data_IF_398037466370
#
_entry.id   IF_398037466370
#
_cell.length_a   1.000
_cell.length_b   1.000
_cell.length_c   1.000
_cell.angle_alpha   90.00
_cell.angle_beta   90.00
_cell.angle_gamma   90.00
#
_symmetry.space_group_name_H-M   'P 1'
#
loop_
_entity.id
_entity.type
_entity.pdbx_description
1 polymer ?
#
# COMPACT_ATOMS: atom_id res chain seq x y z
N UNK A 1 -8.96 5.19 -3.04
CA UNK A 1 -8.18 4.44 -3.09
C UNK A 1 -7.73 3.56 -2.21
N UNK A 2 -7.63 2.40 -2.98
CA UNK A 2 -6.72 1.31 -2.20
C UNK A 2 -5.65 0.51 -2.86
N UNK A 3 -4.44 0.85 -2.64
CA UNK A 3 -3.53 0.05 -3.18
C UNK A 3 -2.86 -1.15 -2.63
N UNK A 4 -2.52 -2.03 -3.31
CA UNK A 4 -1.87 -3.03 -2.84
C UNK A 4 -0.88 -3.89 -3.63
N UNK A 5 0.48 -4.31 -2.81
CA UNK A 5 1.84 -4.37 -3.12
C UNK A 5 2.11 -5.68 -2.71
N UNK A 6 2.92 -6.73 -3.14
CA UNK A 6 4.29 -7.14 -2.22
C UNK A 6 5.26 -6.34 -2.53
N UNK A 7 5.89 -7.07 -1.12
CA UNK A 7 6.88 -5.92 -0.86
C UNK A 7 8.40 -6.99 -1.86
N UNK A 8 8.95 -5.87 -2.58
CA UNK A 8 10.66 -6.94 -3.33
C UNK A 8 11.50 -6.14 -2.91
N UNK A 9 12.37 -6.76 -2.40
CA UNK A 9 13.64 -5.89 -2.04
C UNK A 9 12.82 -4.80 -1.46
N UNK A 10 12.68 -4.87 -0.12
CA UNK A 10 12.30 -3.45 1.11
C UNK A 10 11.07 -2.33 -0.09
N UNK A 11 10.79 -3.09 -1.29
CA UNK A 11 10.36 -1.78 -2.15
C UNK A 11 8.68 -2.47 -2.24
N UNK A 12 7.95 -1.74 -3.02
CA UNK A 12 6.57 -1.87 -3.45
C UNK A 12 7.08 -1.91 -5.31
N UNK A 13 5.98 -3.61 -5.84
CA UNK A 13 6.19 -3.76 -7.07
C UNK A 13 6.75 -2.66 -8.21
N UNK A 14 7.36 -3.11 -9.32
CA UNK A 14 7.92 -2.30 -9.87
C UNK A 14 6.29 -2.22 -10.85
N UNK A 15 5.58 -2.92 -10.88
CA UNK A 15 4.10 -2.93 -11.76
C UNK A 15 3.64 -1.70 -10.85
N UNK A 16 3.08 -1.62 -9.48
CA UNK A 16 2.53 -0.63 -8.63
C UNK A 16 3.12 0.91 -8.63
N UNK A 17 4.98 0.83 -8.92
CA UNK A 17 5.65 1.96 -8.81
C UNK A 17 5.41 2.63 -10.75
N UNK A 18 5.13 1.51 -12.01
CA UNK A 18 4.61 2.05 -12.95
C UNK A 18 3.41 2.96 -13.35
N UNK A 19 2.73 1.91 -12.58
CA UNK A 19 1.29 2.69 -12.42
C UNK A 19 0.60 4.36 -11.13
N UNK A 20 2.19 4.36 -10.80
CA UNK A 20 1.92 5.66 -9.72
C UNK A 20 2.55 6.49 -10.92
N UNK A 21 3.92 6.12 -11.13
CA UNK A 21 4.55 7.28 -12.62
C UNK A 21 3.40 7.82 -13.15
N UNK A 22 2.26 6.92 -13.93
CA UNK A 22 1.76 6.59 -15.01
C UNK A 22 0.80 7.56 -14.88
N UNK A 23 0.08 8.55 -13.47
CA UNK A 23 -0.61 8.89 -12.58
C UNK A 23 -0.24 10.46 -12.95
N UNK A 24 1.01 10.94 -13.49
CA UNK A 24 1.85 12.42 -14.07
C UNK A 24 0.81 13.23 -14.52
N UNK A 25 -0.39 12.43 -15.73
CA UNK A 25 -1.29 13.57 -15.89
C UNK A 25 -2.40 14.11 -14.93
N UNK A 26 -2.61 13.30 -13.82
CA UNK A 26 -3.29 13.85 -12.96
C UNK A 26 -3.16 15.03 -12.02
N UNK A 27 -1.83 15.03 -11.77
CA UNK A 27 -0.93 15.90 -10.95
C UNK A 27 -1.48 16.88 -11.10
N UNK A 28 -1.84 17.77 -12.33
CA UNK A 28 -2.48 19.27 -12.69
C UNK A 28 -3.84 19.40 -13.08
N UNK A 29 -4.25 18.01 -12.65
CA UNK A 29 -6.25 18.23 -12.89
C UNK A 29 -6.82 18.34 -11.95
N UNK A 30 -7.75 18.11 -12.08
CA UNK A 30 -8.88 17.69 -10.64
C UNK A 30 -9.09 16.35 -9.98
N UNK A 31 -9.03 15.89 -8.93
CA UNK A 31 -9.17 14.76 -8.79
C UNK A 31 -10.20 14.40 -7.93
N UNK A 32 -10.72 13.42 -7.64
CA UNK A 32 -12.14 13.16 -6.78
C UNK A 32 -11.42 12.08 -5.66
N UNK A 33 -10.24 11.81 -5.49
CA UNK A 33 -10.20 11.06 -4.16
C UNK A 33 -9.20 11.38 -3.26
N UNK A 34 -9.47 10.84 -2.44
CA UNK A 34 -8.85 11.54 -0.99
C UNK A 34 -8.55 10.69 -0.16
N UNK A 35 -9.14 9.95 0.31
CA UNK A 35 -8.38 8.44 1.41
C UNK A 35 -7.51 7.36 0.52
N UNK A 36 -6.41 7.23 1.13
CA UNK A 36 -5.59 6.32 -0.01
C UNK A 36 -5.45 5.25 1.16
N UNK A 37 -5.24 4.07 1.06
CA UNK A 37 -5.02 2.78 1.51
C UNK A 37 -3.65 1.89 1.08
N UNK A 38 -3.09 1.64 1.90
CA UNK A 38 -2.31 0.26 1.48
C UNK A 38 -2.22 -0.82 1.87
N UNK A 39 -2.17 -2.09 1.25
CA UNK A 39 -1.99 -3.43 1.33
C UNK A 39 -1.11 -3.90 0.99
N UNK A 40 0.03 -4.42 2.30
CA UNK A 40 1.17 -4.74 1.78
C UNK A 40 1.55 -5.89 2.22
N UNK A 41 2.18 -7.04 1.82
CA UNK A 41 2.87 -8.05 2.30
C UNK A 41 3.90 -8.72 2.11
N UNK A 42 4.82 -8.92 2.69
CA UNK A 42 6.32 -9.30 2.99
C UNK A 42 6.83 -10.53 3.39
N UNK A 43 7.65 -11.33 2.86
CA UNK A 43 8.51 -12.31 3.26
C UNK A 43 8.90 -12.27 5.05
N UNK A 44 9.75 -10.54 4.92
CA UNK A 44 10.05 -10.24 5.94
C UNK A 44 9.11 -10.77 6.83
N UNK A 45 9.89 -11.11 8.14
CA UNK A 45 8.91 -10.92 9.85
C UNK A 45 8.92 -9.54 10.35
N UNK A 46 9.69 -8.10 9.77
CA UNK A 46 9.82 -7.23 10.43
C UNK A 46 8.74 -6.36 9.50
N UNK A 47 7.79 -5.92 10.13
CA UNK A 47 7.22 -4.38 10.08
C UNK A 47 8.33 -3.31 9.02
N UNK A 48 9.47 -3.06 9.68
CA UNK A 48 9.92 -2.24 9.22
C UNK A 48 10.95 -2.25 7.50
N UNK A 49 10.57 -3.68 7.33
CA UNK A 49 10.68 -4.50 5.51
C UNK A 49 10.15 -3.77 4.57
N UNK A 50 8.58 -2.79 5.26
CA UNK A 50 7.88 -2.13 4.16
C UNK A 50 7.95 -0.45 4.63
N UNK A 51 9.01 0.27 5.11
CA UNK A 51 9.02 1.48 5.43
C UNK A 51 9.09 2.18 4.05
N UNK A 52 9.95 1.79 3.14
CA UNK A 52 10.44 2.19 1.90
C UNK A 52 9.19 2.61 0.90
N UNK A 53 8.54 1.36 1.46
CA UNK A 53 7.11 1.08 0.44
C UNK A 53 5.98 2.01 0.60
N UNK A 54 6.14 2.27 1.60
CA UNK A 54 4.84 3.25 2.51
C UNK A 54 5.37 4.98 2.41
N UNK A 55 6.77 5.10 2.54
CA UNK A 55 7.40 6.28 1.98
C UNK A 55 7.65 6.75 0.95
N UNK A 56 7.98 5.47 -0.34
CA UNK A 56 7.37 5.91 -1.78
C UNK A 56 5.78 6.26 -2.11
N UNK A 57 4.81 5.72 -1.38
CA UNK A 57 3.55 5.82 -1.46
C UNK A 57 2.97 7.69 -1.04
N UNK A 58 3.62 7.88 0.22
CA UNK A 58 3.41 9.12 0.72
C UNK A 58 4.34 9.89 0.06
N UNK A 59 5.84 9.60 -0.47
CA UNK A 59 5.95 10.71 -1.41
C UNK A 59 5.06 10.74 -3.10
N UNK A 60 4.30 10.12 -3.11
CA UNK A 60 3.07 10.42 -4.38
C UNK A 60 2.49 11.28 -3.28
N UNK A 61 1.43 10.67 -3.25
CA UNK A 61 0.75 11.27 -2.24
C UNK A 61 0.68 13.35 -1.89
N UNK A 62 2.14 12.97 -1.46
CA UNK A 62 2.53 14.13 -1.42
C UNK A 62 1.97 15.39 -2.36
N UNK A 63 2.14 14.74 -3.47
CA UNK A 63 1.79 15.48 -4.79
C UNK A 63 0.06 16.07 -4.86
N UNK A 64 -0.52 15.20 -4.46
CA UNK A 64 -1.86 14.74 -4.70
C UNK A 64 -2.20 15.79 -2.72
N UNK A 65 -2.32 17.42 -3.08
CA UNK A 65 -2.73 17.79 -1.46
C UNK A 65 -4.27 17.73 -0.66
N UNK A 66 -5.13 17.52 -1.98
CA UNK A 66 -6.27 16.96 -1.24
C UNK A 66 -6.30 15.55 -0.50
N UNK A 67 -5.55 14.68 -0.95
CA UNK A 67 -4.88 13.13 -0.02
C UNK A 67 -4.67 13.05 0.85
N UNK A 68 -4.14 11.90 1.47
CA UNK A 68 -3.83 11.93 2.72
C UNK A 68 -3.97 10.00 2.90
N UNK A 69 -2.63 9.49 3.41
CA UNK A 69 -2.91 7.82 3.64
C UNK A 69 -3.52 7.85 4.75
N UNK A 70 -4.51 7.25 4.69
CA UNK A 70 -5.83 7.12 5.90
C UNK A 70 -5.44 5.40 6.30
N UNK A 71 -4.62 4.45 5.94
CA UNK A 71 -4.31 3.15 6.56
C UNK A 71 -3.07 2.57 5.69
N UNK A 72 -2.87 1.43 6.44
CA UNK A 72 -1.75 0.91 5.58
C UNK A 72 -1.51 -0.69 6.87
N UNK A 73 -1.94 -1.76 6.24
CA UNK A 73 -2.12 -3.15 6.76
C UNK A 73 -0.84 -4.02 6.04
N UNK A 74 -0.23 -4.14 7.06
CA UNK A 74 0.92 -4.96 6.70
C UNK A 74 0.89 -6.12 7.01
N UNK A 75 0.97 -6.58 6.30
CA UNK A 75 0.83 -8.74 6.23
C UNK A 75 2.58 -8.81 6.05
N UNK A 76 3.04 -9.19 7.36
CA UNK A 76 4.56 -9.75 7.14
C UNK A 76 4.77 -10.82 7.14
N UNK A 77 5.71 -11.74 7.03
CA UNK A 77 5.95 -13.19 7.13
C UNK A 77 5.46 -14.23 6.21
N UNK A 78 4.58 -13.42 5.12
CA UNK A 78 4.20 -13.73 3.88
C UNK A 78 4.89 -14.64 3.27
N UNK A 79 5.50 -15.81 2.99
CA UNK A 79 6.85 -16.05 2.03
C UNK A 79 6.19 -16.81 1.10
N UNK A 80 5.00 -17.90 1.22
CA UNK A 80 4.29 -18.42 0.40
C UNK A 80 3.06 -17.97 -0.74
N UNK A 81 2.86 -18.71 -1.59
CA UNK A 81 1.43 -18.59 -2.17
C UNK A 81 0.60 -19.05 -0.83
N UNK A 82 -0.10 -18.03 -0.93
CA UNK A 82 -1.53 -18.75 0.20
C UNK A 82 -1.08 -18.50 2.09
N UNK A 83 0.28 -17.95 1.76
CA UNK A 83 0.89 -17.75 3.29
C UNK A 83 -0.19 -16.62 4.13
N UNK A 84 -0.47 -15.46 3.11
CA UNK A 84 -1.29 -14.36 4.12
C UNK A 84 -2.70 -15.22 4.78
N UNK A 85 -2.97 -16.08 3.59
CA UNK A 85 -4.25 -16.47 4.49
C UNK A 85 -4.36 -17.03 5.79
N UNK A 86 -3.10 -17.39 7.00
CA UNK A 86 -2.14 -17.87 7.81
C UNK A 86 -2.32 -16.95 8.81
N UNK A 87 -2.18 -15.31 8.10
CA UNK A 87 -1.91 -14.16 9.39
C UNK A 87 -3.45 -13.54 9.44
N UNK A 88 -3.69 -13.78 10.69
CA UNK A 88 -5.05 -13.76 10.94
C UNK A 88 -5.15 -12.07 11.31
N UNK A 89 -4.64 -11.89 11.99
CA UNK A 89 -4.40 -10.73 12.11
C UNK A 89 -4.42 -9.32 11.19
N UNK A 90 -3.35 -9.77 10.38
CA UNK A 90 -3.45 -8.74 8.86
C UNK A 90 -4.76 -8.80 7.59
N UNK A 91 -5.80 -10.28 7.62
CA UNK A 91 -6.89 -10.12 7.63
C UNK A 91 -7.89 -9.45 8.01
N UNK A 92 -7.47 -9.63 9.69
CA UNK A 92 -8.76 -8.74 9.95
C UNK A 92 -9.06 -7.66 9.96
N UNK A 93 -7.63 -6.80 9.97
CA UNK A 93 -7.45 -5.10 10.19
C UNK A 93 -7.57 -5.28 8.32
N UNK A 94 -7.27 -5.83 7.47
CA UNK A 94 -8.08 -5.65 6.38
C UNK A 94 -9.60 -5.57 6.19
N UNK A 95 -9.99 -6.48 6.40
CA UNK A 95 -11.30 -6.28 6.60
C UNK A 95 -12.02 -5.74 7.41
N UNK A 96 -11.70 -5.12 8.68
CA UNK A 96 -12.07 -3.68 9.47
C UNK A 96 -11.57 -2.28 8.84
N UNK A 97 -10.67 -2.47 7.88
CA UNK A 97 -10.26 -1.10 7.21
C UNK A 97 -11.40 -1.35 5.98
N UNK A 98 -11.80 -1.77 5.33
CA UNK A 98 -12.77 -1.95 4.27
C UNK A 98 -13.84 -1.67 4.42
N UNK A 99 -14.00 -1.73 5.90
CA UNK A 99 -15.82 -1.54 6.55
C UNK A 99 -15.94 0.02 6.48
N UNK A 100 -14.65 0.92 6.38
CA UNK A 100 -14.45 2.00 6.87
C UNK A 100 -14.12 2.88 6.23
N UNK A 101 -14.22 1.95 4.93
CA UNK A 101 -13.81 2.91 3.47
C UNK A 101 -15.06 3.57 3.17
#
# INVERSE_FOLDING_TARGET
>A
LVFATPIYFYEMSGQMKTLLDRTNPLFPAEYEFRDIYLLATSADEEESSMEAAVKGLEGWISCFEKSRLAGVVRGTGADKKGAIEECGEALSAAYEMGRNV
#
